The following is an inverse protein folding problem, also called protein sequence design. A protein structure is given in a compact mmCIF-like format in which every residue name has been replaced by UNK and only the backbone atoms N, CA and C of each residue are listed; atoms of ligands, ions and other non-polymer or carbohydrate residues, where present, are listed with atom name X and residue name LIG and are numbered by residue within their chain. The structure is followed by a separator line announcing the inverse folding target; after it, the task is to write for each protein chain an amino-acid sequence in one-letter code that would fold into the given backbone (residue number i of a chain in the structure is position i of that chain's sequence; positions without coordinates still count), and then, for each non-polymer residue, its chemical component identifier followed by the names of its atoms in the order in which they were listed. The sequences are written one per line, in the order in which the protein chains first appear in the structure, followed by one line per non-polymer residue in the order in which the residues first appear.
data_IF_020465846792
#
_entry.id   IF_020465846792
#
_cell.length_a   1.000
_cell.length_b   1.000
_cell.length_c   1.000
_cell.angle_alpha   90.00
_cell.angle_beta   90.00
_cell.angle_gamma   90.00
#
_symmetry.space_group_name_H-M   'P 1'
#
loop_
_entity.id
_entity.type
_entity.pdbx_description
1 polymer ?
#
# COMPACT_ATOMS: atom_id res chain seq x y z
N UNK A 1 -21.42 0.50 9.11
CA UNK A 1 -20.22 0.81 7.63
C UNK A 1 -18.96 0.37 7.87
N UNK A 2 -18.08 -0.64 7.32
CA UNK A 2 -16.74 -0.82 7.29
C UNK A 2 -15.92 0.20 6.64
N UNK A 3 -15.10 0.44 7.61
CA UNK A 3 -14.13 1.94 7.39
C UNK A 3 -13.50 1.35 6.20
N UNK A 4 -13.44 2.50 4.97
CA UNK A 4 -12.47 2.17 4.05
C UNK A 4 -10.92 2.10 3.96
N UNK A 5 -9.97 1.58 3.58
CA UNK A 5 -9.07 1.89 3.62
C UNK A 5 -7.97 2.54 2.39
N UNK A 6 -7.28 3.05 2.57
CA UNK A 6 -6.51 3.83 1.32
C UNK A 6 -4.92 3.07 1.45
N UNK A 7 -3.93 2.32 0.42
CA UNK A 7 -2.98 1.85 0.59
C UNK A 7 -2.51 2.90 -0.33
N UNK A 8 -0.43 3.17 -0.20
CA UNK A 8 0.16 3.75 -1.67
C UNK A 8 1.43 2.95 -0.78
N UNK A 9 1.69 1.85 -1.89
CA UNK A 9 3.44 1.52 -1.40
C UNK A 9 3.47 2.84 -2.95
N UNK A 10 4.82 3.39 -1.92
CA UNK A 10 5.96 4.45 -2.39
C UNK A 10 7.22 3.84 -2.78
N UNK A 11 7.29 4.78 -4.25
CA UNK A 11 8.30 4.71 -4.85
C UNK A 11 9.33 4.92 -4.37
N UNK A 12 9.42 6.07 -3.61
CA UNK A 12 10.31 6.74 -2.47
C UNK A 12 10.45 6.51 -1.23
N UNK A 13 9.08 5.87 -0.29
CA UNK A 13 9.12 6.03 1.00
C UNK A 13 8.55 4.62 1.87
N UNK A 14 7.52 4.19 2.71
CA UNK A 14 7.28 3.32 3.10
C UNK A 14 5.96 3.01 2.63
N UNK A 15 5.26 1.76 2.78
CA UNK A 15 3.79 1.65 2.43
C UNK A 15 3.39 2.06 3.77
N UNK A 16 2.20 3.45 3.08
CA UNK A 16 1.34 3.67 3.71
C UNK A 16 -0.02 3.19 3.71
N UNK A 17 -0.50 3.40 4.89
CA UNK A 17 -1.83 2.96 5.07
C UNK A 17 -3.04 3.94 5.60
N UNK A 18 -3.53 4.81 4.48
CA UNK A 18 -4.69 5.68 4.80
C UNK A 18 -6.16 5.18 5.80
N UNK A 19 -6.25 5.70 6.81
CA UNK A 19 -7.79 5.57 7.24
C UNK A 19 -8.43 6.57 6.59
N UNK A 20 -9.59 6.05 6.23
CA UNK A 20 -11.15 7.28 5.16
C UNK A 20 -12.01 7.71 6.45
N UNK A 21 -12.54 8.81 6.48
CA UNK A 21 -13.61 8.92 6.91
C UNK A 21 -15.02 8.05 6.49
N UNK A 22 -15.58 8.25 7.35
CA UNK A 22 -16.69 6.72 7.74
C UNK A 22 -17.76 7.43 6.45
N UNK A 23 -17.64 8.07 5.75
CA UNK A 23 -18.41 8.85 4.20
C UNK A 23 -17.59 8.36 2.66
N UNK A 24 -16.04 7.62 3.59
CA UNK A 24 -14.90 7.31 2.39
C UNK A 24 -14.54 8.41 1.75
N UNK A 25 -14.64 10.24 2.04
CA UNK A 25 -14.31 11.21 1.33
C UNK A 25 -13.03 11.55 1.45
N UNK A 26 -12.52 11.53 2.26
CA UNK A 26 -10.97 12.35 2.86
C UNK A 26 -10.24 11.06 3.92
N UNK A 27 -9.23 11.19 3.53
CA UNK A 27 -7.90 10.52 4.42
C UNK A 27 -8.29 11.26 5.80
N UNK A 28 -8.27 10.60 6.98
CA UNK A 28 -8.45 11.05 8.11
C UNK A 28 -7.08 10.92 9.04
N UNK A 29 -6.25 10.02 8.67
CA UNK A 29 -5.26 9.45 9.45
C UNK A 29 -4.49 8.88 8.27
N UNK A 30 -2.65 8.77 9.19
CA UNK A 30 -2.21 7.89 8.16
C UNK A 30 -1.40 7.19 9.27
N UNK A 31 -0.89 6.17 8.98
CA UNK A 31 -0.11 4.50 9.88
C UNK A 31 1.05 4.23 8.75
N UNK A 32 2.35 4.61 8.44
CA UNK A 32 3.58 4.21 7.55
C UNK A 32 4.03 2.83 8.76
N UNK A 33 3.29 1.85 7.84
CA UNK A 33 3.18 0.19 8.85
C UNK A 33 4.86 -0.43 8.44
N UNK A 34 5.14 0.32 7.37
CA UNK A 34 6.79 -0.98 7.03
C UNK A 34 7.75 0.00 6.10
N UNK A 35 8.84 -0.22 6.55
CA UNK A 35 9.63 0.26 5.39
C UNK A 35 10.34 -0.33 4.46
N UNK A 36 9.20 -0.86 3.59
CA UNK A 36 9.19 -1.77 2.63
C UNK A 36 10.49 -1.61 1.74
N UNK A 37 10.82 -0.74 1.26
CA UNK A 37 11.92 -0.09 0.04
C UNK A 37 13.85 -1.01 0.68
N UNK A 38 13.70 -1.73 1.94
CA UNK A 38 15.08 -2.15 1.89
C UNK A 38 14.54 -3.36 1.41
N UNK A 39 13.58 -3.72 0.80
CA UNK A 39 13.40 -5.05 0.37
C UNK A 39 12.50 -5.84 -0.97
N UNK A 40 12.07 -4.55 -1.14
CA UNK A 40 11.42 -4.91 -2.52
C UNK A 40 11.29 -3.19 -2.99
N UNK A 41 11.74 -3.67 -4.12
CA UNK A 41 11.71 -2.15 -5.26
C UNK A 41 10.28 -1.68 -5.69
N UNK A 42 9.60 -0.64 -5.84
CA UNK A 42 8.85 0.04 -6.05
C UNK A 42 8.84 0.66 -7.15
N UNK A 43 9.14 0.55 -8.34
CA UNK A 43 9.42 1.33 -9.54
C UNK A 43 8.41 2.67 -9.92
N UNK A 44 7.43 2.41 -9.55
CA UNK A 44 5.95 3.36 -10.05
C UNK A 44 5.12 3.19 -8.65
N UNK A 45 4.64 4.76 -8.36
CA UNK A 45 3.75 4.79 -7.05
C UNK A 45 2.93 4.03 -7.28
N UNK A 46 1.88 3.48 -6.34
CA UNK A 46 0.68 2.45 -6.30
C UNK A 46 -0.17 3.21 -5.49
N UNK A 47 -1.60 3.16 -5.72
CA UNK A 47 -2.41 3.11 -4.70
C UNK A 47 -3.80 2.71 -5.07
N UNK A 48 -4.03 2.10 -3.83
CA UNK A 48 -5.75 1.27 -3.88
C UNK A 48 -6.33 1.43 -3.16
N UNK A 49 -7.94 1.22 -3.38
CA UNK A 49 -8.55 1.10 -1.67
C UNK A 49 -8.86 -0.32 -1.22
N UNK A 50 -9.21 -0.59 -0.63
CA UNK A 50 -9.78 -2.20 0.36
C UNK A 50 -10.89 -1.56 1.42
N UNK A 51 -11.86 -2.46 1.54
CA UNK A 51 -12.52 -2.40 3.18
C UNK A 51 -11.43 -3.10 4.15
N UNK A 52 -11.68 -2.64 5.26
CA UNK A 52 -11.28 -3.27 6.51
C UNK A 52 -11.79 -4.80 6.14
N UNK A 53 -10.62 -5.53 7.07
CA UNK A 53 -10.62 -6.73 6.77
C UNK A 53 -10.33 -8.01 5.40
N UNK A 54 -10.07 -6.85 4.50
CA UNK A 54 -9.91 -7.93 3.02
C UNK A 54 -8.15 -7.62 2.87
N UNK A 55 -7.69 -9.16 2.86
CA UNK A 55 -6.43 -9.04 2.54
C UNK A 55 -6.10 -8.30 1.52
N UNK A 56 -4.47 -7.17 1.79
CA UNK A 56 -4.04 -7.02 0.63
C UNK A 56 -2.88 -7.90 0.15
N UNK A 57 -3.06 -7.50 -1.32
CA UNK A 57 -2.01 -8.88 -1.92
C UNK A 57 -1.02 -7.96 -2.67
N UNK A 58 0.01 -8.36 -3.14
CA UNK A 58 1.35 -7.71 -3.53
C UNK A 58 2.06 -8.67 -4.35
N UNK A 59 2.21 -8.28 -5.74
CA UNK A 59 2.45 -9.33 -6.39
C UNK A 59 3.96 -9.14 -6.97
N UNK A 60 5.18 -9.63 -6.81
CA UNK A 60 6.42 -9.79 -6.79
C UNK A 60 7.20 -10.31 -8.16
N UNK A 61 7.70 -9.91 -9.05
CA UNK A 61 8.59 -10.28 -9.78
C UNK A 61 10.22 -10.62 -9.13
N UNK A 62 10.47 -11.78 -8.99
CA UNK A 62 11.93 -12.11 -8.63
C UNK A 62 12.83 -11.37 -10.14
N UNK A 63 13.85 -11.02 -9.20
CA UNK A 63 15.22 -10.31 -9.97
C UNK A 63 16.03 -10.58 -9.67
N UNK A 64 17.36 -10.76 -10.04
CA UNK A 64 18.61 -11.06 -9.63
C UNK A 64 19.53 -10.08 -8.47
N UNK A 65 18.31 -8.99 -8.06
CA UNK A 65 18.68 -8.58 -6.89
C UNK A 65 17.36 -8.26 -6.25
N UNK A 66 17.42 -6.88 -6.11
CA UNK A 66 15.88 -6.88 -5.30
C UNK A 66 14.43 -6.98 -5.88
N UNK A 67 13.37 -7.65 -5.22
CA UNK A 67 12.20 -8.12 -5.72
C UNK A 67 11.65 -7.13 -6.06
N UNK A 68 10.86 -6.68 -7.96
CA UNK A 68 10.33 -5.92 -8.36
C UNK A 68 8.72 -6.14 -7.55
N UNK A 69 8.48 -4.80 -7.14
CA UNK A 69 6.78 -5.15 -7.05
C UNK A 69 5.96 -4.94 -8.70
N UNK A 70 5.09 -5.77 -9.22
CA UNK A 70 4.43 -5.75 -10.26
C UNK A 70 3.21 -4.87 -9.96
N UNK A 71 2.15 -5.45 -8.96
CA UNK A 71 0.81 -4.96 -8.84
C UNK A 71 0.50 -4.84 -7.68
N UNK A 72 -0.51 -4.31 -6.63
CA UNK A 72 -0.83 -4.54 -5.52
C UNK A 72 -2.45 -4.36 -5.23
N UNK A 73 -3.25 -4.86 -4.81
CA UNK A 73 -4.49 -4.73 -4.77
C UNK A 73 -5.34 -5.75 -3.35
#
# INVERSE_FOLDING_TARGET
MFARLSFQLSRKSSLLMWCKSPDGTSNVTSHATTYHLRYVDVPEQIIFEKRAGEPVTIELQKTSGKPKVLRAY
#
